data_IF_930984375877
#
_entry.id   IF_930984375877
#
_cell.length_a   1.000
_cell.length_b   1.000
_cell.length_c   1.000
_cell.angle_alpha   90.00
_cell.angle_beta   90.00
_cell.angle_gamma   90.00
#
_symmetry.space_group_name_H-M   'P 1'
#
loop_
_entity.id
_entity.type
_entity.pdbx_description
1 polymer ?
#
# COMPACT_ATOMS: atom_id res chain seq x y z
N UNK A 1 -16.80 2.54 11.87
CA UNK A 1 -15.75 1.46 11.49
C UNK A 1 -15.36 1.25 9.96
N UNK A 2 -16.89 0.77 9.18
CA UNK A 2 -16.77 0.33 8.15
C UNK A 2 -16.68 1.20 6.76
N UNK A 3 -16.92 2.51 6.96
CA UNK A 3 -16.32 3.56 6.09
C UNK A 3 -15.19 4.12 5.83
N UNK A 4 -14.60 3.40 6.78
CA UNK A 4 -12.64 3.97 6.82
C UNK A 4 -12.15 2.64 6.16
N UNK A 5 -12.46 1.69 5.89
CA UNK A 5 -11.94 0.46 4.95
C UNK A 5 -12.57 0.69 3.40
N UNK A 6 -13.39 1.07 3.61
CA UNK A 6 -14.03 1.47 2.25
C UNK A 6 -13.28 2.30 1.17
N UNK A 7 -12.81 3.49 2.25
CA UNK A 7 -11.89 4.68 1.42
C UNK A 7 -10.92 3.92 1.08
N UNK A 8 -9.77 3.35 2.05
CA UNK A 8 -8.54 2.67 1.15
C UNK A 8 -9.09 1.79 0.09
N UNK A 9 -10.09 0.75 0.43
CA UNK A 9 -10.27 -0.25 -0.95
C UNK A 9 -10.48 0.54 -2.16
N UNK A 10 -11.41 1.34 -2.50
CA UNK A 10 -11.33 2.62 -2.87
C UNK A 10 -10.38 3.38 -3.94
N UNK A 11 -9.33 3.92 -3.08
CA UNK A 11 -7.89 4.15 -3.51
C UNK A 11 -7.15 3.30 -3.82
N UNK A 12 -7.34 2.31 -3.42
CA UNK A 12 -6.27 1.16 -4.31
C UNK A 12 -6.73 0.86 -5.15
N UNK A 13 -8.36 1.08 -5.89
CA UNK A 13 -8.54 0.21 -7.09
C UNK A 13 -8.55 1.49 -8.19
N UNK A 14 -8.22 2.24 -7.67
CA UNK A 14 -8.48 4.05 -8.63
C UNK A 14 -7.26 3.87 -8.93
N UNK A 15 -6.18 3.19 -8.47
CA UNK A 15 -4.38 3.71 -8.25
C UNK A 15 -4.34 2.85 -9.04
N UNK A 16 -4.35 1.40 -8.88
CA UNK A 16 -4.50 -0.12 -9.55
C UNK A 16 -4.90 0.57 -11.17
N UNK A 17 -6.37 1.16 -11.57
CA UNK A 17 -6.51 1.44 -13.03
C UNK A 17 -5.35 2.01 -13.37
N UNK A 18 -5.20 3.25 -12.62
CA UNK A 18 -4.52 4.21 -13.45
C UNK A 18 -2.85 3.93 -13.70
N UNK A 19 -2.38 2.57 -12.49
CA UNK A 19 -1.05 1.56 -13.40
C UNK A 19 -1.11 0.66 -14.32
N UNK A 20 -2.91 0.50 -14.68
CA UNK A 20 -3.06 -0.74 -15.34
C UNK A 20 -3.27 0.26 -16.87
N UNK A 21 -3.64 1.78 -17.01
CA UNK A 21 -3.70 2.30 -17.90
C UNK A 21 -2.67 2.62 -18.39
N UNK A 22 -1.33 2.86 -17.58
CA UNK A 22 0.14 3.45 -18.25
C UNK A 22 0.47 2.29 -18.38
N UNK A 23 0.28 1.03 -17.82
CA UNK A 23 0.82 -0.04 -18.63
C UNK A 23 0.38 -0.51 -20.04
N UNK A 24 -0.66 -0.24 -20.38
CA UNK A 24 -1.22 -0.26 -21.63
C UNK A 24 -1.01 0.92 -22.60
N UNK A 25 -0.47 2.15 -22.55
CA UNK A 25 0.35 2.90 -23.20
C UNK A 25 1.98 3.63 -23.35
N UNK A 26 2.55 3.76 -24.23
CA UNK A 26 3.47 4.49 -24.77
C UNK A 26 4.97 3.81 -24.64
N UNK A 27 5.71 4.49 -25.12
CA UNK A 27 7.15 3.44 -24.66
C UNK A 27 7.57 4.07 -23.48
N UNK A 28 7.99 2.92 -22.72
CA UNK A 28 8.32 3.04 -21.21
C UNK A 28 9.77 2.82 -20.70
N UNK A 29 10.47 3.79 -19.84
CA UNK A 29 11.23 2.97 -19.24
C UNK A 29 11.65 2.07 -18.57
N UNK A 30 12.15 1.07 -18.67
CA UNK A 30 12.61 -0.13 -18.01
C UNK A 30 12.91 0.10 -16.13
N UNK A 31 13.34 1.11 -15.87
CA UNK A 31 13.57 1.51 -14.65
C UNK A 31 12.57 1.76 -13.82
N UNK A 32 11.54 2.28 -14.47
CA UNK A 32 10.01 2.58 -13.59
C UNK A 32 9.29 1.60 -14.10
N UNK A 33 8.92 0.68 -15.24
CA UNK A 33 8.48 -0.28 -15.46
C UNK A 33 8.72 -0.98 -14.56
N UNK A 34 9.85 -1.64 -13.54
CA UNK A 34 10.06 -2.17 -12.19
C UNK A 34 8.97 -1.59 -11.13
N UNK A 35 8.93 -0.66 -10.58
CA UNK A 35 8.39 0.19 -9.67
C UNK A 35 6.91 -0.47 -9.57
N UNK A 36 6.62 0.01 -11.23
CA UNK A 36 4.96 0.46 -11.25
C UNK A 36 4.54 -1.03 -11.38
N UNK A 37 5.49 -1.87 -11.75
CA UNK A 37 5.22 -3.43 -11.72
C UNK A 37 5.26 -4.22 -9.84
N UNK A 38 5.87 -3.86 -9.43
CA UNK A 38 6.32 -3.85 -8.01
C UNK A 38 4.72 -3.16 -7.24
N UNK A 39 4.86 -2.08 -7.12
CA UNK A 39 3.12 -1.14 -6.65
C UNK A 39 2.23 -2.16 -7.15
N UNK A 40 1.96 -2.32 -8.52
CA UNK A 40 0.75 -3.06 -8.68
C UNK A 40 0.64 -4.23 -8.48
N UNK A 41 1.74 -5.54 -8.26
CA UNK A 41 1.98 -6.46 -6.99
C UNK A 41 1.24 -6.37 -5.58
N UNK A 42 1.53 -5.07 -5.17
CA UNK A 42 1.81 -4.73 -3.59
C UNK A 42 0.02 -4.30 -3.77
N UNK A 43 -0.19 -3.59 -4.50
CA UNK A 43 -1.73 -3.08 -4.19
C UNK A 43 -2.50 -4.77 -4.66
N UNK A 44 -2.51 -5.29 -5.70
CA UNK A 44 -2.89 -6.60 -5.69
C UNK A 44 -3.07 -7.52 -4.38
N UNK A 45 -1.80 -7.46 -3.69
CA UNK A 45 -1.95 -8.34 -2.51
C UNK A 45 -2.87 -7.40 -1.44
N UNK A 46 -2.91 -6.81 -1.12
CA UNK A 46 -3.57 -5.91 -0.51
C UNK A 46 -5.17 -6.22 -0.45
N UNK A 47 -5.50 -5.76 -1.79
CA UNK A 47 -6.53 -6.28 -2.23
C UNK A 47 -7.36 -7.57 -2.15
N UNK A 48 -5.98 -8.63 -2.24
CA UNK A 48 -6.69 -10.10 -1.78
C UNK A 48 -6.96 -10.07 -0.73
N UNK A 49 -5.76 -9.87 0.02
CA UNK A 49 -6.22 -9.78 1.80
C UNK A 49 -7.72 -9.25 2.42
N UNK A 50 -8.10 -7.95 1.59
CA UNK A 50 -9.40 -7.46 1.85
C UNK A 50 -10.31 -7.97 1.66
N UNK A 51 -10.47 -8.95 0.61
CA UNK A 51 -11.30 -10.28 0.24
C UNK A 51 -11.26 -11.28 1.01
N UNK A 52 -10.47 -11.54 1.24
CA UNK A 52 -10.60 -12.51 2.64
C UNK A 52 -10.46 -12.48 3.84
N UNK A 53 -10.51 -10.89 4.25
CA UNK A 53 -10.38 -10.20 5.78
C UNK A 53 -9.72 -10.80 6.12
N UNK A 54 -8.14 -10.57 5.41
CA UNK A 54 -6.91 -10.70 6.27
C UNK A 54 -5.84 -9.24 6.13
N UNK A 55 -6.86 -8.29 5.70
CA UNK A 55 -6.17 -6.59 5.32
C UNK A 55 -5.77 -5.90 6.15
N UNK A 56 -4.45 -5.81 6.61
CA UNK A 56 -3.53 -5.08 7.46
C UNK A 56 -2.63 -6.13 8.16
N UNK A 57 -3.19 -7.89 8.11
CA UNK A 57 -2.13 -8.67 8.76
C UNK A 57 -0.95 -8.89 8.55
N UNK A 58 0.02 -8.07 9.46
CA UNK A 58 1.71 -8.57 8.95
C UNK A 58 2.09 -9.79 8.42
N UNK A 59 2.95 -10.07 7.94
CA UNK A 59 3.14 -11.03 7.27
C UNK A 59 4.25 -11.79 8.15
N UNK A 60 5.24 -10.99 9.12
CA UNK A 60 5.90 -11.53 10.04
C UNK A 60 5.25 -11.82 10.56
N UNK A 61 4.90 -11.02 11.83
CA UNK A 61 4.33 -11.24 12.96
C UNK A 61 3.00 -12.22 13.05
N UNK A 62 1.89 -11.74 11.76
CA UNK A 62 0.73 -12.34 11.54
C UNK A 62 -0.41 -11.77 12.68
N UNK A 63 0.15 -10.51 13.81
CA UNK A 63 -0.26 -9.45 13.85
C UNK A 63 -1.23 -8.26 12.90
N UNK A 64 -2.51 -7.63 13.60
CA UNK A 64 -2.92 -6.63 12.79
C UNK A 64 -2.31 -5.32 12.88
N UNK A 65 -1.60 -4.71 11.97
CA UNK A 65 -0.88 -3.39 12.08
C UNK A 65 -1.83 -2.46 12.01
N UNK A 66 -1.71 -1.57 12.63
CA UNK A 66 -2.30 -0.04 13.14
C UNK A 66 -2.85 0.50 11.94
N UNK A 67 -4.32 0.71 11.92
CA UNK A 67 -5.06 1.21 11.14
C UNK A 67 -4.24 2.35 10.65
N UNK A 68 -3.89 3.59 11.39
CA UNK A 68 -3.54 4.82 11.07
C UNK A 68 -2.39 5.15 10.21
N UNK A 69 -1.31 3.77 10.55
CA UNK A 69 -0.29 3.35 9.45
C UNK A 69 -0.93 2.98 8.26
N UNK A 70 -1.56 2.26 8.01
CA UNK A 70 -2.39 1.32 6.98
C UNK A 70 -3.31 2.72 5.78
N UNK A 71 -3.86 3.76 7.00
CA UNK A 71 -4.16 4.92 5.67
C UNK A 71 -2.91 5.93 5.44
N UNK A 72 -1.75 5.70 6.01
CA UNK A 72 -0.93 6.30 5.44
C UNK A 72 -0.23 5.67 4.16
N UNK A 73 -0.33 4.47 4.17
CA UNK A 73 0.70 3.29 3.95
C UNK A 73 -0.27 2.11 3.61
N UNK A 74 -1.31 1.56 2.17
CA UNK A 74 -2.62 1.18 2.02
C UNK A 74 -1.75 -0.44 2.01
N UNK A 75 -0.39 -0.48 1.31
CA UNK A 75 0.36 -1.68 0.95
C UNK A 75 1.32 -2.23 1.94
N UNK A 76 0.97 -1.50 3.20
CA UNK A 76 2.30 -1.70 4.12
C UNK A 76 2.11 -3.84 4.65
N UNK A 77 2.80 -4.21 4.72
CA UNK A 77 3.35 -5.72 4.91
C UNK A 77 3.93 -6.40 5.83
N UNK A 78 4.08 -5.19 6.72
CA UNK A 78 4.82 -5.78 8.05
C UNK A 78 5.23 -4.67 8.75
N UNK A 79 5.43 -4.55 10.23
CA UNK A 79 5.90 -3.71 11.38
C UNK A 79 6.91 -3.30 11.02
N UNK A 80 8.38 -4.40 10.24
CA UNK A 80 9.45 -3.49 9.43
C UNK A 80 9.44 -2.54 8.97
N UNK A 81 8.41 -2.18 7.67
CA UNK A 81 8.33 -1.23 6.72
C UNK A 81 8.18 -0.15 7.18
N UNK A 82 6.78 -0.03 8.07
CA UNK A 82 6.11 0.95 8.72
C UNK A 82 6.94 1.39 9.55
N UNK A 83 7.83 0.98 10.36
CA UNK A 83 9.53 1.59 10.91
C UNK A 83 9.91 1.94 10.03
N UNK A 84 10.44 1.59 8.93
CA UNK A 84 11.38 1.92 8.15
C UNK A 84 10.49 3.91 7.79
N UNK A 85 9.54 3.54 7.25
CA UNK A 85 9.20 4.92 6.81
C UNK A 85 8.79 5.85 7.96
N UNK A 86 8.45 5.73 9.26
CA UNK A 86 8.56 6.40 10.32
C UNK A 86 10.30 7.25 10.47
N UNK A 87 10.93 6.50 10.50
CA UNK A 87 12.18 6.95 10.60
C UNK A 87 12.83 8.10 9.54
N UNK A 88 12.17 7.72 8.14
CA UNK A 88 12.14 9.00 6.99
C UNK A 88 11.38 10.67 7.41
N UNK A 89 9.84 9.94 8.28
CA UNK A 89 9.01 10.74 8.33
C UNK A 89 9.84 11.90 9.26
N UNK A 90 10.05 13.24 8.92
CA UNK A 90 10.99 14.19 9.83
C UNK A 90 10.32 14.09 10.89
N UNK A 91 11.04 13.91 11.52
CA UNK A 91 10.33 13.99 13.28
C UNK A 91 9.97 15.17 13.79
N UNK A 92 9.30 15.58 14.33
CA UNK A 92 8.37 16.61 14.44
C UNK A 92 9.52 17.61 15.16
N UNK A 93 10.10 18.59 14.97
CA UNK A 93 10.96 19.16 15.67
C UNK A 93 10.33 19.43 16.97
N UNK A 94 9.92 18.95 17.94
CA UNK A 94 9.67 19.52 19.09
C UNK A 94 10.65 20.28 19.52
N UNK A 95 10.36 21.89 19.48
CA UNK A 95 11.16 22.88 20.03
C UNK A 95 10.14 23.51 21.54
#
# INVERSE_FOLDING_TARGET
MEGNLDYIYNELRETRTELLAYLNHGQKDERILQYILDELRDIETALNKMENGEYGKCEISGEYLPYELLQTIPTAKSVTELHQVEHFLRKPIYS
#
